data_IF_216768150359
#
_entry.id   IF_216768150359
#
_cell.length_a   1.000
_cell.length_b   1.000
_cell.length_c   1.000
_cell.angle_alpha   90.00
_cell.angle_beta   90.00
_cell.angle_gamma   90.00
#
_symmetry.space_group_name_H-M   'P 1'
#
loop_
_entity.id
_entity.type
_entity.pdbx_description
1 polymer ?
#
# COMPACT_ATOMS: atom_id res chain seq x y z
N UNK A 1 11.01 92.13 26.39
CA UNK A 1 10.15 91.75 27.30
C UNK A 1 9.11 90.87 27.61
N UNK A 2 8.62 90.67 28.57
CA UNK A 2 7.77 89.68 29.30
C UNK A 2 6.34 90.68 28.69
N UNK A 3 4.89 89.63 28.63
CA UNK A 3 4.81 88.16 29.26
C UNK A 3 3.40 87.78 28.64
N UNK A 4 3.22 86.36 28.34
CA UNK A 4 2.36 85.67 28.56
C UNK A 4 0.57 86.38 28.37
N UNK A 5 -0.18 85.93 27.74
CA UNK A 5 -0.72 84.86 27.13
C UNK A 5 -1.82 84.74 27.89
N UNK A 6 -3.26 84.17 27.30
CA UNK A 6 -4.52 83.56 27.66
C UNK A 6 -5.37 82.92 26.77
N UNK A 7 -5.81 81.44 26.67
CA UNK A 7 -6.70 81.01 25.80
C UNK A 7 -7.92 80.43 25.87
N UNK A 8 -9.12 80.32 25.38
CA UNK A 8 -9.77 79.99 25.15
C UNK A 8 -10.54 79.63 24.00
N UNK A 9 -10.40 78.38 23.28
CA UNK A 9 -11.12 77.60 22.94
C UNK A 9 -12.46 77.49 22.73
N UNK A 10 -12.75 77.32 21.51
CA UNK A 10 -13.99 77.39 20.99
C UNK A 10 -14.02 76.40 19.86
N UNK A 11 -15.06 75.14 19.89
CA UNK A 11 -14.73 74.59 19.08
C UNK A 11 -15.51 74.51 17.51
N UNK A 12 -14.84 73.97 16.13
CA UNK A 12 -15.70 73.74 15.41
C UNK A 12 -16.33 72.61 15.10
N UNK A 13 -17.30 72.25 14.64
CA UNK A 13 -17.45 70.38 14.55
C UNK A 13 -17.34 70.09 13.27
N UNK A 14 -16.32 69.11 12.95
CA UNK A 14 -16.13 68.23 11.96
C UNK A 14 -17.35 67.51 11.92
N UNK A 15 -17.62 67.39 10.44
CA UNK A 15 -18.64 66.55 9.93
C UNK A 15 -18.21 65.44 9.36
N UNK A 16 -17.61 63.94 9.60
CA UNK A 16 -17.47 63.19 8.41
C UNK A 16 -18.60 62.57 8.34
N UNK A 17 -19.16 62.26 6.80
CA UNK A 17 -19.98 61.25 6.43
C UNK A 17 -19.71 60.45 5.58
N UNK A 18 -19.77 58.97 5.92
CA UNK A 18 -19.44 58.10 5.63
C UNK A 18 -20.36 58.08 4.59
N UNK A 19 -19.94 57.71 3.64
CA UNK A 19 -20.87 57.81 2.04
C UNK A 19 -20.73 56.06 1.42
N UNK A 20 -21.26 55.20 2.22
CA UNK A 20 -21.12 53.40 1.31
C UNK A 20 -22.01 53.67 0.31
N UNK A 21 -21.85 54.16 -1.01
CA UNK A 21 -22.38 53.60 -1.99
C UNK A 21 -22.50 52.28 -2.52
N UNK A 22 -23.82 51.40 -3.18
CA UNK A 22 -23.89 50.17 -3.20
C UNK A 22 -23.20 49.65 -4.68
N UNK A 23 -21.77 50.12 -4.83
CA UNK A 23 -21.29 50.00 -6.17
C UNK A 23 -19.70 49.25 -6.38
N UNK A 24 -19.79 48.60 -5.04
CA UNK A 24 -18.72 48.27 -5.31
C UNK A 24 -17.12 48.71 -5.53
N UNK A 25 -17.43 49.81 -4.98
CA UNK A 25 -16.07 50.52 -4.60
C UNK A 25 -15.80 51.23 -3.36
N UNK A 26 -14.42 51.40 -2.95
CA UNK A 26 -14.28 51.65 -1.80
C UNK A 26 -13.31 52.87 -1.61
N UNK A 27 -13.94 53.90 -0.92
CA UNK A 27 -13.02 55.22 -1.25
C UNK A 27 -12.51 55.53 0.23
N UNK A 28 -11.08 56.14 0.09
CA UNK A 28 -10.19 56.41 1.09
C UNK A 28 -10.10 57.74 0.96
N UNK A 29 -10.27 58.47 2.06
CA UNK A 29 -9.63 59.90 2.31
C UNK A 29 -8.42 59.97 3.10
N UNK A 30 -7.26 60.58 2.74
CA UNK A 30 -5.35 60.32 3.11
C UNK A 30 -5.72 62.02 3.44
N UNK A 31 -6.08 62.39 4.80
CA UNK A 31 -5.97 63.82 5.43
C UNK A 31 -5.03 64.04 5.90
N UNK A 32 -3.62 64.35 5.62
CA UNK A 32 -2.61 65.27 6.13
C UNK A 32 -2.99 66.51 6.53
N UNK A 33 -2.50 66.52 7.63
CA UNK A 33 -2.75 68.04 8.48
C UNK A 33 -2.60 69.27 8.20
N UNK A 34 -2.60 69.74 6.56
CA UNK A 34 -1.87 70.93 5.87
C UNK A 34 -2.57 72.56 6.60
N UNK A 35 -2.29 73.16 7.37
CA UNK A 35 -3.11 74.27 7.92
C UNK A 35 -2.35 75.21 6.68
N UNK A 36 -3.20 75.57 5.72
CA UNK A 36 -3.42 76.14 4.47
C UNK A 36 -4.32 76.12 3.65
N UNK A 37 -4.53 77.56 2.77
CA UNK A 37 -5.89 77.70 1.77
C UNK A 37 -6.12 76.24 0.92
N UNK A 38 -5.07 75.56 0.53
CA UNK A 38 -5.03 74.78 -0.41
C UNK A 38 -5.11 72.93 -0.50
N UNK A 39 -6.00 72.61 0.47
CA UNK A 39 -6.27 71.19 0.45
C UNK A 39 -6.43 70.88 -0.61
N UNK A 40 -5.68 69.64 -1.60
CA UNK A 40 -6.48 68.66 -2.38
C UNK A 40 -6.65 67.43 -2.18
N UNK A 41 -7.82 67.12 -1.71
CA UNK A 41 -8.11 65.87 -1.58
C UNK A 41 -8.28 64.75 -2.47
N UNK A 42 -7.44 63.80 -2.73
CA UNK A 42 -7.60 63.46 -3.85
C UNK A 42 -8.40 61.67 -3.66
N UNK A 43 -9.30 61.53 -4.02
CA UNK A 43 -10.12 60.25 -3.76
C UNK A 43 -9.77 59.57 -4.88
N UNK A 44 -9.34 58.30 -4.17
CA UNK A 44 -9.27 57.07 -5.57
C UNK A 44 -10.35 56.18 -5.30
N UNK A 45 -11.02 55.85 -6.20
CA UNK A 45 -11.73 54.77 -6.51
C UNK A 45 -11.39 53.61 -6.77
N UNK A 46 -11.38 52.88 -5.57
CA UNK A 46 -10.85 51.21 -6.07
C UNK A 46 -11.83 50.56 -6.55
N UNK A 47 -11.75 49.95 -7.52
CA UNK A 47 -12.42 48.43 -7.74
C UNK A 47 -12.34 47.60 -6.86
N UNK A 48 -13.51 46.72 -6.34
CA UNK A 48 -13.18 45.46 -5.57
C UNK A 48 -14.27 44.23 -6.45
N UNK A 49 -13.84 42.69 -5.81
CA UNK A 49 -13.97 41.86 -6.17
C UNK A 49 -13.95 40.89 -4.85
N UNK A 50 -14.93 39.56 -4.98
CA UNK A 50 -14.70 38.50 -4.12
C UNK A 50 -13.75 37.44 -4.54
N UNK A 51 -12.75 37.36 -3.96
CA UNK A 51 -12.08 36.29 -4.24
C UNK A 51 -12.57 34.83 -3.83
N UNK A 52 -12.56 33.90 -4.11
CA UNK A 52 -12.57 32.42 -4.27
C UNK A 52 -12.13 31.24 -4.15
N UNK A 53 -12.01 30.27 -3.22
CA UNK A 53 -10.92 29.22 -3.36
C UNK A 53 -12.19 27.61 -3.14
N UNK A 54 -11.68 27.25 -3.81
CA UNK A 54 -12.90 25.98 -3.47
C UNK A 54 -11.74 24.47 -3.22
N UNK A 55 -11.84 24.63 -1.53
CA UNK A 55 -10.97 23.18 -1.21
C UNK A 55 -12.00 21.84 -1.27
N UNK A 56 -11.30 20.77 -1.40
CA UNK A 56 -11.51 19.74 -2.10
C UNK A 56 -10.87 18.60 -0.92
N UNK A 57 -11.18 17.34 0.01
CA UNK A 57 -10.82 16.73 0.50
C UNK A 57 -11.07 15.21 0.06
N UNK A 58 -10.23 14.58 -0.01
CA UNK A 58 -9.78 13.04 -0.63
C UNK A 58 -9.55 12.27 1.14
N UNK A 59 -10.92 12.19 1.63
CA UNK A 59 -10.68 11.52 2.70
C UNK A 59 -12.27 11.00 3.16
N UNK A 60 -12.16 10.26 2.02
CA UNK A 60 -13.49 9.05 2.57
C UNK A 60 -14.82 9.87 2.79
N UNK A 61 -15.16 11.19 2.62
CA UNK A 61 -15.97 11.29 3.40
C UNK A 61 -16.12 12.32 4.53
N UNK A 62 -14.84 11.98 5.04
CA UNK A 62 -14.41 11.96 6.23
C UNK A 62 -14.90 10.72 7.67
N UNK A 63 -14.72 9.18 6.79
CA UNK A 63 -15.37 8.88 7.45
C UNK A 63 -14.46 7.84 8.48
N UNK A 64 -13.08 8.67 8.99
CA UNK A 64 -12.23 8.34 9.87
C UNK A 64 -12.27 9.45 11.16
N UNK A 65 -13.12 10.13 10.82
CA UNK A 65 -13.61 11.56 11.81
C UNK A 65 -11.82 12.45 12.28
N UNK A 66 -11.61 12.53 10.91
CA UNK A 66 -9.88 12.65 11.26
C UNK A 66 -9.99 14.33 10.23
N UNK A 67 -10.83 14.77 9.80
CA UNK A 67 -10.73 16.28 8.67
C UNK A 67 -10.80 17.23 10.41
N UNK A 68 -10.19 18.45 10.33
CA UNK A 68 -9.95 19.02 11.13
C UNK A 68 -11.84 20.20 11.13
N UNK A 69 -11.77 21.21 12.17
CA UNK A 69 -12.71 22.16 12.07
C UNK A 69 -12.21 23.24 11.71
N UNK A 70 -10.81 23.82 11.31
CA UNK A 70 -10.24 24.71 10.48
C UNK A 70 -9.27 24.39 9.39
N UNK A 71 -8.93 25.26 8.92
CA UNK A 71 -7.88 24.82 7.86
C UNK A 71 -7.29 26.30 7.45
N UNK A 72 -5.83 26.45 7.97
CA UNK A 72 -5.45 27.85 7.63
C UNK A 72 -4.81 28.28 6.37
N UNK A 73 -5.50 28.91 5.54
CA UNK A 73 -5.26 29.31 4.21
C UNK A 73 -4.60 31.05 4.51
N UNK A 74 -3.69 31.03 3.76
CA UNK A 74 -2.56 32.65 3.95
C UNK A 74 -3.48 33.21 2.39
N UNK A 75 -3.76 34.12 2.13
CA UNK A 75 -3.54 34.79 1.10
C UNK A 75 -2.43 35.71 0.60
N UNK A 76 -1.88 35.67 -0.48
CA UNK A 76 -0.80 36.76 -0.91
C UNK A 76 -1.46 37.66 -2.34
N UNK A 77 -1.23 39.04 -2.62
CA UNK A 77 -1.19 39.43 -3.50
C UNK A 77 0.49 40.21 -4.34
N UNK A 78 0.01 40.41 -5.73
CA UNK A 78 1.36 41.04 -6.06
C UNK A 78 1.06 41.58 -7.40
N UNK A 79 1.49 42.61 -7.72
CA UNK A 79 1.57 43.45 -8.91
C UNK A 79 2.82 42.85 -10.09
N UNK A 80 2.58 43.44 -11.13
CA UNK A 80 3.69 42.87 -11.86
C UNK A 80 5.15 43.25 -12.05
N UNK A 81 5.94 42.43 -11.57
CA UNK A 81 7.01 43.23 -10.86
C UNK A 81 7.25 43.24 -9.62
N UNK A 82 6.52 43.96 -9.08
CA UNK A 82 6.49 44.26 -7.69
C UNK A 82 6.27 43.16 -6.13
N UNK A 83 6.96 43.09 -5.52
CA UNK A 83 7.08 42.22 -4.56
C UNK A 83 5.54 41.81 -3.79
N UNK A 84 5.39 40.12 -3.57
CA UNK A 84 5.01 39.35 -3.21
C UNK A 84 4.27 39.69 -1.54
N UNK A 85 3.29 40.19 -1.23
CA UNK A 85 2.77 41.22 -0.04
C UNK A 85 1.31 39.72 0.53
N UNK A 86 2.16 39.66 2.34
CA UNK A 86 0.78 38.82 2.51
C UNK A 86 -0.27 39.64 3.07
N UNK A 87 -1.85 39.15 3.06
CA UNK A 87 -2.84 39.85 3.52
C UNK A 87 -2.58 39.22 4.71
N UNK A 88 -3.27 39.91 5.97
CA UNK A 88 -3.07 39.73 7.08
C UNK A 88 -4.50 40.53 7.89
N UNK A 89 -4.84 41.40 7.25
CA UNK A 89 -5.96 42.26 7.21
C UNK A 89 -7.47 41.57 7.71
N UNK A 90 -7.32 40.85 6.19
CA UNK A 90 -8.36 39.86 6.14
C UNK A 90 -8.69 38.73 6.17
N UNK A 91 -9.99 37.60 6.29
CA UNK A 91 -9.47 36.86 6.84
C UNK A 91 -10.98 35.89 5.76
N UNK A 92 -11.00 34.75 5.25
CA UNK A 92 -12.13 34.13 3.87
C UNK A 92 -12.84 33.99 5.26
N UNK A 93 -14.42 34.22 4.85
CA UNK A 93 -15.91 33.35 5.49
C UNK A 93 -15.19 32.05 4.70
N UNK A 94 -16.04 31.24 5.59
CA UNK A 94 -15.71 29.74 5.02
C UNK A 94 -16.94 29.04 4.91
N UNK A 95 -17.09 28.41 3.81
CA UNK A 95 -19.26 27.49 3.70
C UNK A 95 -18.19 26.04 3.67
N UNK A 96 -18.77 25.07 4.77
CA UNK A 96 -18.68 23.71 4.73
C UNK A 96 -19.83 23.05 4.05
N UNK A 97 -19.34 22.22 3.00
CA UNK A 97 -20.78 21.37 2.38
C UNK A 97 -20.62 20.52 3.07
N UNK A 98 -21.90 19.80 3.54
CA UNK A 98 -22.29 18.38 4.10
C UNK A 98 -21.21 16.95 3.26
N UNK A 99 -20.32 17.18 2.30
CA UNK A 99 -19.83 16.68 1.58
C UNK A 99 -18.07 16.66 1.75
N UNK A 100 -17.21 16.50 1.11
CA UNK A 100 -15.71 16.57 0.57
C UNK A 100 -15.84 18.23 0.16
N UNK A 101 -16.52 19.05 0.07
CA UNK A 101 -15.73 20.38 -0.63
C UNK A 101 -16.21 21.48 0.49
N UNK A 102 -15.16 22.35 0.70
CA UNK A 102 -15.18 23.71 1.59
C UNK A 102 -15.36 25.23 0.62
N UNK A 103 -15.35 26.16 0.64
CA UNK A 103 -15.74 26.81 -0.13
C UNK A 103 -15.27 28.37 0.36
N UNK A 104 -14.16 28.67 0.41
CA UNK A 104 -13.34 29.99 1.27
C UNK A 104 -13.53 31.27 0.24
N UNK A 105 -13.73 32.25 1.01
CA UNK A 105 -14.54 33.85 0.17
C UNK A 105 -13.60 34.84 0.25
N UNK A 106 -12.90 35.50 0.54
CA UNK A 106 -12.59 36.58 0.57
C UNK A 106 -13.05 37.73 -0.44
N UNK A 107 -14.22 38.63 0.53
CA UNK A 107 -14.79 39.55 0.33
C UNK A 107 -14.10 41.15 0.00
N UNK A 108 -14.65 41.50 -1.02
CA UNK A 108 -14.27 43.47 -1.19
C UNK A 108 -13.01 43.60 -1.18
N UNK A 109 -12.66 42.63 -2.37
CA UNK A 109 -10.55 42.81 -2.36
C UNK A 109 -10.10 43.57 -3.45
N UNK A 110 -9.25 44.48 -3.48
CA UNK A 110 -9.32 45.72 -4.39
C UNK A 110 -8.81 44.33 -5.56
N UNK A 111 -9.05 44.91 -7.12
CA UNK A 111 -8.96 44.26 -8.22
C UNK A 111 -6.91 44.93 -8.73
N UNK A 112 -6.83 46.09 -8.17
CA UNK A 112 -5.64 46.44 -8.49
C UNK A 112 -5.07 47.77 -7.00
N UNK A 113 -4.10 48.13 -7.06
CA UNK A 113 -3.35 49.50 -6.66
C UNK A 113 -3.52 50.58 -6.75
N UNK A 114 -3.07 51.62 -5.92
CA UNK A 114 -3.47 53.16 -5.93
C UNK A 114 -3.18 53.84 -7.20
N UNK A 115 -2.15 53.09 -7.98
CA UNK A 115 -1.43 54.02 -9.37
C UNK A 115 -2.43 53.49 -10.54
N UNK A 116 -2.69 51.99 -10.45
CA UNK A 116 -3.74 51.88 -11.40
C UNK A 116 -3.04 50.12 -11.83
N UNK A 117 -2.22 49.52 -11.03
CA UNK A 117 -1.33 48.57 -11.59
C UNK A 117 -2.13 47.25 -10.80
N UNK A 118 -2.26 46.39 -11.85
CA UNK A 118 -3.76 45.31 -11.29
C UNK A 118 -2.64 44.36 -10.32
N UNK A 119 -3.57 43.50 -9.05
CA UNK A 119 -3.09 42.47 -8.48
C UNK A 119 -3.33 41.29 -9.17
N UNK A 120 -2.62 41.16 -8.89
CA UNK A 120 -2.69 39.00 -8.87
C UNK A 120 -2.54 38.46 -7.73
N UNK A 121 -3.64 37.47 -7.07
CA UNK A 121 -3.81 36.50 -6.25
C UNK A 121 -3.65 35.32 -6.30
N UNK A 122 -2.87 34.95 -4.87
CA UNK A 122 -2.46 33.38 -4.87
C UNK A 122 -2.41 32.94 -3.49
N UNK A 123 -2.95 31.35 -2.86
CA UNK A 123 -3.48 31.13 -1.74
C UNK A 123 -2.21 30.01 -1.46
N UNK A 124 -1.52 30.18 -0.15
CA UNK A 124 -0.94 29.16 0.75
C UNK A 124 -1.88 28.28 1.01
N UNK A 125 -1.83 26.89 1.48
CA UNK A 125 -2.28 26.00 2.84
C UNK A 125 -1.54 25.74 3.25
N UNK A 126 -1.24 25.86 4.43
CA UNK A 126 -0.80 25.23 5.52
C UNK A 126 -1.45 23.87 6.03
N UNK A 127 -0.61 22.76 5.54
CA UNK A 127 -1.28 21.45 5.71
C UNK A 127 -1.61 21.32 7.32
N UNK A 128 -2.74 20.75 7.33
CA UNK A 128 -3.47 20.80 9.11
C UNK A 128 -3.08 19.65 9.87
N UNK A 129 -2.46 19.62 10.74
CA UNK A 129 -1.91 18.64 11.79
C UNK A 129 -3.86 18.10 12.47
N UNK A 130 -2.96 16.58 12.43
CA UNK A 130 -4.15 15.95 12.76
C UNK A 130 -4.17 15.55 13.98
N UNK A 131 -5.52 15.63 14.80
CA UNK A 131 -5.28 15.92 16.64
C UNK A 131 -4.97 14.26 16.86
N UNK A 132 -4.59 14.77 18.89
CA UNK A 132 -3.52 13.97 19.15
C UNK A 132 -3.72 12.25 19.13
N UNK A 133 -5.53 11.91 19.64
CA UNK A 133 -5.85 10.95 19.66
C UNK A 133 -6.11 9.72 17.93
N UNK A 134 -5.44 10.33 16.98
CA UNK A 134 -5.68 9.88 15.90
C UNK A 134 -4.45 9.14 15.60
N UNK A 135 -3.11 9.43 16.46
CA UNK A 135 -1.03 9.54 16.27
C UNK A 135 -1.26 7.74 16.29
N UNK A 136 -2.52 6.71 16.50
CA UNK A 136 -2.52 5.39 16.54
C UNK A 136 -1.82 4.84 15.32
N UNK A 137 -2.77 5.86 13.99
CA UNK A 137 -2.58 4.81 12.74
C UNK A 137 -1.89 5.98 11.43
N UNK A 138 -0.61 7.01 12.01
CA UNK A 138 0.87 7.19 10.92
C UNK A 138 -0.59 8.50 10.56
N UNK A 139 -1.52 9.16 10.79
CA UNK A 139 -2.13 10.07 9.61
C UNK A 139 -1.63 11.38 9.83
N UNK A 140 -1.31 11.83 8.63
CA UNK A 140 -1.01 12.94 8.28
C UNK A 140 -2.20 13.71 7.03
N UNK A 141 -2.74 14.53 6.91
CA UNK A 141 -3.47 15.56 5.86
C UNK A 141 -1.96 15.81 5.11
N UNK A 142 -2.30 15.87 3.54
CA UNK A 142 -1.01 16.03 2.72
C UNK A 142 -1.54 16.68 1.80
N UNK A 143 -1.18 18.35 1.36
CA UNK A 143 -2.11 19.02 0.32
C UNK A 143 -1.35 18.65 -1.20
N UNK A 144 -1.96 18.36 -2.23
CA UNK A 144 -2.00 17.77 -3.18
C UNK A 144 -1.23 18.77 -4.08
N UNK A 145 -1.32 19.82 -4.50
CA UNK A 145 -0.89 21.23 -5.40
C UNK A 145 0.61 21.60 -4.73
N UNK A 146 1.29 21.39 -3.72
CA UNK A 146 2.30 21.63 -3.05
C UNK A 146 3.11 22.40 -3.15
N UNK A 147 2.23 23.97 -3.52
CA UNK A 147 2.62 24.98 -4.00
C UNK A 147 1.55 26.05 -4.01
N UNK A 148 1.77 27.63 -3.78
CA UNK A 148 0.63 28.38 -3.89
C UNK A 148 -0.18 27.82 -4.97
N UNK A 149 -1.21 28.68 -4.96
CA UNK A 149 -2.58 28.46 -5.72
C UNK A 149 -2.62 29.94 -6.50
N UNK A 150 -2.48 30.34 -7.97
CA UNK A 150 -2.94 31.14 -8.35
C UNK A 150 -4.18 31.31 -8.45
N UNK A 151 -4.96 32.18 -8.36
CA UNK A 151 -6.52 32.83 -8.56
C UNK A 151 -6.55 32.84 -10.06
N UNK A 152 -7.49 32.24 -10.90
CA UNK A 152 -7.86 32.70 -12.16
C UNK A 152 -9.01 33.14 -12.62
N UNK A 153 -9.53 33.91 -12.80
CA UNK A 153 -10.87 34.80 -13.02
C UNK A 153 -11.56 34.60 -11.62
N UNK A 154 -10.56 35.13 -10.19
CA UNK A 154 -11.17 35.47 -9.09
C UNK A 154 -11.61 33.66 -8.09
N UNK A 155 -11.05 33.18 -9.19
CA UNK A 155 -11.59 31.49 -8.50
C UNK A 155 -9.89 30.58 -8.69
N UNK A 156 -9.92 29.91 -7.47
CA UNK A 156 -8.66 28.78 -7.06
C UNK A 156 -9.00 27.67 -6.86
N UNK A 157 -8.71 26.34 -6.82
CA UNK A 157 -8.69 25.05 -6.03
C UNK A 157 -7.66 24.35 -5.18
N UNK A 158 -7.81 23.68 -3.89
CA UNK A 158 -7.14 23.36 -3.24
C UNK A 158 -7.41 21.76 -3.21
N UNK A 159 -6.59 20.90 -2.68
CA UNK A 159 -7.11 19.47 -2.54
C UNK A 159 -6.11 18.65 -1.99
N UNK A 160 -6.79 18.33 -0.65
CA UNK A 160 -5.95 17.36 0.50
C UNK A 160 -6.75 16.03 0.32
N UNK A 161 -5.44 14.85 0.21
CA UNK A 161 -6.05 13.46 0.72
C UNK A 161 -5.45 13.49 2.42
N UNK A 162 -5.80 11.99 2.94
CA UNK A 162 -5.29 12.07 4.43
C UNK A 162 -4.20 10.85 3.51
N UNK A 163 -3.25 11.09 4.07
CA UNK A 163 -1.75 9.96 3.91
C UNK A 163 -1.82 9.44 5.49
N UNK A 164 -2.23 8.04 5.23
CA UNK A 164 -1.50 6.87 6.21
C UNK A 164 -0.21 6.36 5.83
N UNK A 165 0.14 6.34 6.97
CA UNK A 165 1.74 5.67 6.77
C UNK A 165 1.49 4.21 7.69
N UNK A 166 2.14 3.10 7.31
CA UNK A 166 2.58 2.05 7.71
C UNK A 166 4.05 1.53 7.72
N UNK A 167 4.44 0.57 8.07
CA UNK A 167 5.01 -0.27 7.29
C UNK A 167 5.34 -1.85 7.41
N UNK A 168 6.07 -1.94 6.33
CA UNK A 168 5.91 -3.43 5.69
C UNK A 168 6.99 -4.15 6.20
N UNK A 169 6.45 -5.61 6.81
CA UNK A 169 7.86 -6.80 7.29
C UNK A 169 7.90 -7.32 6.59
N UNK A 170 8.62 -7.90 5.69
CA UNK A 170 8.79 -9.05 5.14
C UNK A 170 10.55 -10.23 5.13
N UNK A 171 10.47 -11.12 4.55
CA UNK A 171 11.10 -12.84 5.13
C UNK A 171 11.99 -12.87 3.72
N UNK A 172 13.32 -12.82 3.28
CA UNK A 172 14.06 -13.65 2.55
C UNK A 172 14.50 -14.49 3.35
N UNK A 173 14.26 -15.88 2.55
CA UNK A 173 14.96 -17.07 2.74
C UNK A 173 15.98 -17.61 1.48
N UNK A 174 17.17 -18.20 1.76
CA UNK A 174 17.97 -18.69 0.74
C UNK A 174 17.95 -20.72 1.25
N UNK A 175 17.79 -21.39 0.50
CA UNK A 175 17.39 -22.87 0.51
C UNK A 175 18.39 -23.32 -0.23
N UNK A 176 19.68 -22.87 -0.52
CA UNK A 176 20.90 -23.61 -1.18
C UNK A 176 22.05 -24.29 -0.60
N UNK A 177 21.87 -24.97 0.10
CA UNK A 177 22.91 -25.51 1.38
C UNK A 177 24.21 -24.82 1.17
N UNK A 178 24.05 -23.17 2.08
CA UNK A 178 25.03 -22.85 2.22
C UNK A 178 26.04 -22.92 0.86
N UNK A 179 25.58 -22.35 -0.58
CA UNK A 179 26.96 -21.98 -1.55
C UNK A 179 27.40 -20.91 -1.26
N UNK A 180 28.75 -21.36 -1.54
CA UNK A 180 29.53 -20.53 -1.81
C UNK A 180 29.33 -18.92 -2.71
N UNK A 181 28.59 -19.62 -3.54
CA UNK A 181 28.74 -18.58 -4.61
C UNK A 181 27.40 -17.71 -4.57
N UNK A 182 26.66 -17.66 -3.37
CA UNK A 182 25.16 -16.83 -3.07
C UNK A 182 25.41 -15.67 -2.90
N UNK A 183 24.49 -14.59 -4.06
CA UNK A 183 25.51 -13.02 -4.23
C UNK A 183 24.89 -12.67 -2.51
N UNK A 184 25.74 -11.35 -2.73
CA UNK A 184 25.88 -10.69 -1.22
C UNK A 184 24.64 -9.52 -0.98
N UNK A 185 23.95 -9.48 -2.23
CA UNK A 185 23.27 -8.26 -2.10
C UNK A 185 21.89 -8.58 -3.42
N UNK A 186 20.74 -8.47 -3.00
CA UNK A 186 19.40 -8.60 -4.05
C UNK A 186 19.08 -7.38 -4.51
N UNK A 187 18.02 -7.04 -5.87
CA UNK A 187 17.00 -6.10 -6.04
C UNK A 187 15.81 -6.42 -5.63
N UNK A 188 15.33 -5.84 -4.84
CA UNK A 188 13.64 -5.55 -4.82
C UNK A 188 12.96 -4.88 -5.27
N UNK A 189 11.99 -5.03 -5.69
CA UNK A 189 10.84 -3.84 -6.47
C UNK A 189 9.43 -4.50 -5.44
N UNK A 190 9.39 -3.10 -5.03
CA UNK A 190 7.83 -2.87 -4.24
C UNK A 190 6.79 -2.38 -5.05
N UNK A 191 5.63 -3.29 -5.10
CA UNK A 191 4.54 -2.85 -5.98
C UNK A 191 3.34 -2.44 -4.61
N UNK A 192 2.32 -1.69 -5.16
CA UNK A 192 1.06 -1.75 -5.06
C UNK A 192 -0.31 -1.42 -5.22
N UNK A 193 -1.30 -1.70 -4.72
CA UNK A 193 -2.63 -2.29 -5.60
C UNK A 193 -3.38 -1.55 -4.22
N UNK A 194 -4.31 -0.96 -4.93
CA UNK A 194 -5.72 -0.13 -3.99
C UNK A 194 -6.93 -0.59 -3.91
N UNK A 195 -7.54 -1.05 -3.36
CA UNK A 195 -8.80 -1.84 -2.87
C UNK A 195 -9.46 -1.95 -3.46
N UNK A 196 -10.28 -2.64 -4.69
CA UNK A 196 -11.24 -1.98 -5.87
C UNK A 196 -10.12 -2.21 -7.50
N UNK A 197 -8.66 -1.89 -7.21
CA UNK A 197 -8.75 -1.43 -8.07
C UNK A 197 -7.41 -2.93 -8.80
N UNK A 198 -7.74 -2.90 -9.98
CA UNK A 198 -6.71 -4.15 -11.04
C UNK A 198 -5.73 -3.94 -11.10
N UNK A 199 -4.93 -2.72 -11.57
CA UNK A 199 -3.67 -2.82 -11.35
C UNK A 199 -2.59 -2.89 -10.19
N UNK A 200 -1.25 -2.92 -10.57
CA UNK A 200 -0.27 -2.91 -9.60
C UNK A 200 0.50 -1.73 -10.06
N UNK A 201 0.92 -0.47 -9.23
CA UNK A 201 1.79 0.24 -9.20
C UNK A 201 3.16 0.27 -8.78
N UNK A 202 4.15 0.47 -9.16
CA UNK A 202 5.32 0.50 -8.95
C UNK A 202 5.95 1.85 -7.38
N UNK A 203 6.20 1.26 -6.53
CA UNK A 203 6.80 2.52 -5.26
C UNK A 203 7.94 2.81 -5.44
N UNK A 204 7.70 3.15 -6.68
CA UNK A 204 9.39 3.94 -6.85
C UNK A 204 10.61 4.35 -6.16
N UNK A 205 11.51 4.23 -6.01
CA UNK A 205 12.39 4.31 -5.04
C UNK A 205 12.52 4.03 -3.27
N UNK A 206 11.30 3.12 -3.22
CA UNK A 206 11.28 2.78 -1.88
C UNK A 206 12.70 1.60 -1.98
N UNK A 207 13.25 1.90 -0.73
CA UNK A 207 14.28 1.15 -0.31
C UNK A 207 14.12 0.43 1.13
N UNK A 208 14.28 -0.68 1.60
CA UNK A 208 14.06 -1.69 2.71
C UNK A 208 14.91 -1.47 3.33
N UNK A 209 14.98 -1.78 4.89
CA UNK A 209 16.13 -1.59 5.82
C UNK A 209 15.99 -3.16 5.89
N UNK A 210 17.40 -3.87 5.78
CA UNK A 210 17.52 -4.77 6.26
C UNK A 210 18.11 -5.53 7.40
N UNK A 211 17.59 -6.37 8.07
CA UNK A 211 17.85 -7.38 9.33
C UNK A 211 18.29 -8.99 9.30
N UNK A 212 19.48 -9.42 9.88
CA UNK A 212 20.12 -10.80 9.36
C UNK A 212 19.60 -11.55 10.72
N UNK A 213 18.86 -12.37 10.43
CA UNK A 213 17.77 -13.34 11.18
C UNK A 213 19.30 -14.38 11.64
N UNK A 214 19.75 -15.40 10.61
CA UNK A 214 20.66 -16.03 10.53
C UNK A 214 21.25 -15.98 9.16
N UNK A 215 22.20 -16.87 8.96
CA UNK A 215 22.79 -17.28 7.74
C UNK A 215 21.96 -17.06 6.17
N UNK A 216 20.79 -17.69 6.42
CA UNK A 216 20.00 -18.40 5.47
C UNK A 216 19.11 -17.65 5.80
N UNK A 217 18.78 -16.79 6.74
CA UNK A 217 17.04 -15.80 7.00
C UNK A 217 17.68 -14.34 7.11
N UNK A 218 16.74 -13.93 6.60
CA UNK A 218 17.23 -12.13 6.52
C UNK A 218 15.23 -11.54 6.16
N UNK A 219 15.41 -10.74 7.68
CA UNK A 219 14.19 -9.67 7.40
C UNK A 219 14.93 -8.32 6.25
N UNK A 220 13.56 -8.02 5.97
CA UNK A 220 13.16 -6.65 5.64
C UNK A 220 12.07 -5.90 5.95
N UNK A 221 12.32 -4.53 5.53
CA UNK A 221 11.42 -3.49 6.29
C UNK A 221 11.41 -2.52 5.66
N UNK A 222 10.07 -2.53 4.78
CA UNK A 222 9.59 -1.11 3.75
C UNK A 222 8.92 -0.47 5.05
N UNK A 223 10.09 0.76 5.65
CA UNK A 223 9.69 1.87 6.48
C UNK A 223 8.33 3.05 5.10
N UNK A 224 7.44 3.32 6.60
CA UNK A 224 6.59 4.61 6.45
C UNK A 224 6.11 4.64 5.25
N UNK A 225 5.83 3.56 4.44
CA UNK A 225 4.54 3.81 3.08
C UNK A 225 2.87 3.85 3.00
N UNK A 226 2.47 4.24 2.13
CA UNK A 226 1.38 4.75 2.76
C UNK A 226 0.48 3.59 2.49
N UNK A 227 -0.65 3.50 3.50
CA UNK A 227 -1.25 2.30 3.92
C UNK A 227 -2.48 2.67 3.13
N UNK A 228 -2.68 3.85 2.66
CA UNK A 228 -4.04 3.95 1.66
C UNK A 228 -3.92 4.95 0.48
N UNK A 229 -4.78 4.76 -0.73
CA UNK A 229 -4.49 5.93 -1.44
C UNK A 229 -5.54 7.10 -1.78
N UNK A 230 -5.36 8.16 -2.30
CA UNK A 230 -5.67 9.18 -2.01
C UNK A 230 -7.12 9.14 -2.13
N UNK A 231 -8.07 8.01 -2.20
CA UNK A 231 -9.60 8.37 -1.95
C UNK A 231 -10.00 6.95 -0.76
N UNK A 232 -8.61 6.56 0.23
CA UNK A 232 -8.69 6.14 1.38
C UNK A 232 -9.23 4.63 1.07
N UNK A 233 -8.90 4.24 0.03
CA UNK A 233 -8.86 2.79 -0.39
C UNK A 233 -7.64 2.05 0.27
N UNK A 234 -7.55 1.05 1.02
CA UNK A 234 -6.31 0.09 1.80
C UNK A 234 -5.42 -0.42 0.69
N UNK A 235 -4.41 -0.18 0.20
CA UNK A 235 -3.37 -0.59 -0.32
C UNK A 235 -2.78 -2.11 0.08
N UNK A 236 -2.49 -3.34 -0.75
CA UNK A 236 -2.25 -4.66 -0.73
C UNK A 236 -1.18 -4.45 -1.52
N UNK A 237 0.35 -5.17 -0.69
CA UNK A 237 1.31 -4.85 -1.07
C UNK A 237 1.97 -5.88 -1.81
N UNK A 238 2.86 -6.51 -2.73
CA UNK A 238 3.62 -7.61 -3.33
C UNK A 238 5.09 -6.85 -3.12
N UNK A 239 5.79 -7.47 -3.25
CA UNK A 239 7.61 -7.64 -3.40
C UNK A 239 8.02 -8.50 -4.45
N UNK A 240 8.95 -7.93 -5.02
CA UNK A 240 9.37 -8.94 -6.36
C UNK A 240 10.76 -8.80 -6.36
N UNK A 241 11.72 -9.68 -6.81
CA UNK A 241 13.03 -10.14 -6.87
C UNK A 241 13.33 -9.88 -7.73
N UNK A 242 14.60 -9.46 -8.58
CA UNK A 242 15.56 -9.58 -9.74
C UNK A 242 16.33 -11.31 -9.41
N UNK A 243 15.47 -11.86 -9.37
CA UNK A 243 16.02 -13.25 -9.71
C UNK A 243 17.52 -13.54 -10.07
N UNK A 244 18.55 -13.78 -8.61
CA UNK A 244 19.65 -14.36 -9.02
C UNK A 244 19.98 -15.63 -10.43
N UNK A 245 21.27 -15.32 -11.08
CA UNK A 245 21.54 -16.53 -11.50
C UNK A 245 21.55 -17.83 -11.07
N UNK A 246 21.24 -18.87 -11.46
CA UNK A 246 21.25 -20.37 -11.19
C UNK A 246 20.46 -20.48 -9.99
N UNK A 247 19.34 -19.80 -9.37
CA UNK A 247 18.27 -19.95 -8.23
C UNK A 247 17.27 -19.66 -9.23
N UNK A 248 15.53 -20.58 -8.71
CA UNK A 248 14.02 -20.02 -8.23
C UNK A 248 14.31 -19.54 -7.29
N UNK A 249 13.12 -18.45 -7.06
CA UNK A 249 12.52 -18.04 -6.02
C UNK A 249 10.63 -18.06 -6.70
N UNK A 250 10.28 -18.39 -4.84
CA UNK A 250 8.91 -18.38 -4.24
C UNK A 250 8.18 -17.39 -3.53
N UNK A 251 7.19 -17.14 -3.77
CA UNK A 251 6.60 -15.85 -3.09
C UNK A 251 5.35 -16.63 -1.87
N UNK A 252 5.31 -16.12 -1.01
CA UNK A 252 4.25 -16.79 -0.35
C UNK A 252 3.78 -15.14 0.62
N UNK A 253 2.92 -15.67 0.92
CA UNK A 253 1.86 -13.84 1.86
C UNK A 253 1.66 -14.21 3.50
N UNK A 254 1.82 -12.82 3.47
CA UNK A 254 1.11 -12.75 5.52
C UNK A 254 -0.28 -12.72 5.64
N UNK A 255 -0.83 -12.64 6.36
CA UNK A 255 -2.15 -12.79 7.11
C UNK A 255 -3.10 -11.49 6.46
N UNK A 256 -2.33 -10.50 5.83
CA UNK A 256 -3.00 -9.68 5.13
C UNK A 256 -3.27 -9.73 4.11
N UNK A 257 -2.81 -10.43 2.90
CA UNK A 257 -2.53 -11.06 1.71
C UNK A 257 -1.17 -10.12 1.04
N UNK A 258 -0.29 -9.60 1.55
CA UNK A 258 0.60 -8.64 1.22
C UNK A 258 1.48 -10.06 0.59
N UNK A 259 2.41 -9.94 -0.37
CA UNK A 259 3.08 -10.71 -0.80
C UNK A 259 4.74 -10.33 -0.46
N UNK A 260 4.65 -10.74 1.31
CA UNK A 260 6.60 -10.41 1.19
C UNK A 260 7.24 -11.64 1.96
N UNK A 261 6.73 -12.67 1.51
CA UNK A 261 8.03 -13.52 2.17
C UNK A 261 8.24 -14.68 0.58
N UNK A 262 10.01 -14.19 0.61
CA UNK A 262 10.52 -14.72 -0.67
C UNK A 262 11.42 -15.69 -0.08
N UNK A 263 11.65 -16.97 -0.84
CA UNK A 263 12.41 -18.34 -0.71
C UNK A 263 13.24 -18.02 -1.84
N UNK A 264 14.39 -18.16 -2.02
CA UNK A 264 14.88 -18.41 -2.87
C UNK A 264 15.59 -20.13 -2.84
N UNK A 265 15.54 -21.03 -4.01
CA UNK A 265 16.18 -22.34 -3.95
C UNK A 265 16.92 -22.61 -5.26
N UNK A 266 18.43 -22.92 -5.02
CA UNK A 266 19.11 -23.06 -5.76
C UNK A 266 18.85 -24.12 -6.81
N UNK A 267 19.52 -24.12 -7.78
CA UNK A 267 18.57 -24.65 -9.01
C UNK A 267 20.37 -26.37 -8.75
N UNK A 268 19.86 -27.54 -8.71
CA UNK A 268 20.86 -28.66 -9.05
C UNK A 268 21.31 -29.33 -10.13
N UNK A 269 21.71 -30.60 -10.06
CA UNK A 269 21.86 -31.35 -11.59
C UNK A 269 21.76 -32.92 -11.30
N UNK A 270 21.27 -33.77 -12.32
CA UNK A 270 21.36 -34.95 -11.94
C UNK A 270 22.63 -35.52 -13.36
N UNK A 271 23.53 -36.81 -12.91
CA UNK A 271 23.82 -37.33 -14.09
C UNK A 271 23.37 -38.70 -13.58
N UNK A 272 23.34 -39.13 -14.76
CA UNK A 272 22.53 -40.59 -15.28
C UNK A 272 23.77 -41.25 -16.20
N UNK A 273 23.98 -42.13 -15.06
CA UNK A 273 25.33 -43.45 -15.24
C UNK A 273 24.67 -44.94 -15.84
N UNK A 274 25.04 -45.30 -17.04
CA UNK A 274 24.99 -46.73 -17.00
C UNK A 274 26.04 -47.74 -17.22
N UNK A 275 25.65 -48.70 -16.68
CA UNK A 275 27.25 -50.20 -16.64
C UNK A 275 26.27 -51.49 -17.11
N UNK A 276 26.97 -52.31 -17.76
CA UNK A 276 26.95 -53.53 -18.04
C UNK A 276 27.85 -54.19 -18.10
N UNK A 277 27.48 -55.44 -16.98
CA UNK A 277 28.56 -56.16 -16.33
C UNK A 277 28.21 -57.82 -16.65
N UNK A 278 29.19 -58.61 -16.34
CA UNK A 278 29.09 -60.54 -16.44
C UNK A 278 28.89 -60.76 -17.77
N UNK A 279 30.02 -62.03 -17.87
CA UNK A 279 30.24 -62.93 -19.12
C UNK A 279 29.27 -62.94 -20.36
N UNK A 280 28.05 -62.14 -20.16
CA UNK A 280 26.89 -62.23 -21.47
C UNK A 280 27.16 -60.85 -21.58
N UNK A 281 27.54 -59.80 -20.98
CA UNK A 281 27.03 -58.45 -20.99
C UNK A 281 27.04 -57.74 -22.41
N UNK A 282 26.04 -57.65 -23.10
CA UNK A 282 26.34 -56.65 -24.31
C UNK A 282 26.88 -55.20 -24.50
N UNK A 283 28.34 -54.85 -24.38
CA UNK A 283 28.43 -53.18 -23.84
C UNK A 283 27.98 -52.28 -25.14
N UNK A 284 27.47 -52.68 -26.05
CA UNK A 284 27.45 -51.30 -26.89
C UNK A 284 25.85 -51.77 -27.22
N UNK A 285 24.76 -52.12 -26.28
CA UNK A 285 23.56 -52.41 -26.52
C UNK A 285 22.87 -51.09 -26.03
N UNK A 286 21.90 -50.38 -26.58
CA UNK A 286 21.37 -49.25 -26.36
C UNK A 286 20.78 -49.67 -24.92
N UNK A 287 20.14 -48.79 -24.16
CA UNK A 287 19.25 -49.20 -23.09
C UNK A 287 18.37 -48.11 -22.53
N UNK A 288 17.44 -47.79 -22.71
CA UNK A 288 16.26 -46.90 -22.80
C UNK A 288 15.91 -46.36 -21.45
N UNK A 289 16.34 -44.99 -20.95
CA UNK A 289 15.70 -44.53 -19.60
C UNK A 289 14.63 -43.45 -19.58
N UNK A 290 13.78 -43.20 -19.06
CA UNK A 290 12.97 -41.78 -18.40
C UNK A 290 12.98 -41.41 -17.58
N UNK A 291 13.88 -40.36 -17.70
CA UNK A 291 13.65 -39.10 -16.06
C UNK A 291 12.35 -38.41 -16.00
N UNK A 292 11.94 -38.39 -15.12
CA UNK A 292 10.35 -37.65 -13.96
C UNK A 292 10.93 -36.71 -13.62
N UNK A 293 11.03 -35.31 -13.08
CA UNK A 293 11.17 -34.16 -12.63
C UNK A 293 9.57 -34.29 -11.75
N UNK A 294 9.33 -33.59 -10.77
CA UNK A 294 7.85 -33.62 -10.14
C UNK A 294 7.41 -32.53 -10.32
N UNK A 295 6.32 -31.72 -9.50
CA UNK A 295 5.64 -31.24 -9.41
C UNK A 295 6.48 -29.71 -8.75
N UNK A 296 6.38 -28.46 -9.21
CA UNK A 296 7.35 -27.57 -9.17
C UNK A 296 6.73 -27.23 -8.02
N UNK A 297 7.28 -25.81 -6.56
CA UNK A 297 6.59 -25.78 -5.14
C UNK A 297 5.24 -24.94 -5.53
N UNK A 298 4.87 -24.12 -6.62
CA UNK A 298 4.16 -23.62 -6.99
C UNK A 298 3.03 -24.25 -7.40
N UNK A 299 3.21 -25.67 -7.78
CA UNK A 299 1.92 -26.79 -8.18
C UNK A 299 2.45 -26.66 -9.67
N UNK A 300 3.26 -26.05 -10.08
CA UNK A 300 3.60 -26.19 -11.93
C UNK A 300 4.34 -27.59 -12.32
N UNK A 301 4.46 -27.86 -13.51
CA UNK A 301 5.56 -28.84 -14.23
C UNK A 301 6.29 -28.17 -14.56
N UNK A 302 7.73 -28.91 -14.39
CA UNK A 302 8.95 -28.23 -14.92
C UNK A 302 8.80 -27.98 -16.31
N UNK A 303 9.29 -26.78 -16.77
CA UNK A 303 9.03 -26.18 -18.30
C UNK A 303 9.66 -26.88 -19.48
N UNK A 304 9.06 -27.01 -20.38
CA UNK A 304 9.63 -28.03 -21.80
C UNK A 304 10.86 -26.83 -22.06
N UNK A 305 11.89 -27.64 -22.29
CA UNK A 305 13.39 -26.76 -22.46
C UNK A 305 14.41 -27.79 -22.28
N UNK A 306 15.84 -27.59 -22.31
CA UNK A 306 16.99 -27.81 -22.26
C UNK A 306 17.69 -27.48 -21.08
N UNK A 307 18.01 -28.89 -20.33
CA UNK A 307 18.40 -28.47 -18.80
C UNK A 307 20.09 -29.68 -18.99
N UNK A 308 21.43 -28.69 -19.16
CA UNK A 308 22.33 -28.96 -19.43
C UNK A 308 22.33 -29.48 -20.70
N UNK A 309 22.93 -31.14 -21.07
CA UNK A 309 22.65 -31.62 -21.92
C UNK A 309 21.34 -32.48 -22.44
N UNK A 310 20.30 -32.25 -21.48
CA UNK A 310 18.58 -33.46 -21.60
C UNK A 310 17.71 -32.22 -21.90
N UNK A 311 17.28 -32.70 -22.71
CA UNK A 311 15.57 -32.20 -23.17
C UNK A 311 14.48 -32.55 -22.36
N UNK A 312 13.87 -32.23 -21.45
CA UNK A 312 12.36 -32.40 -20.96
C UNK A 312 11.34 -31.76 -21.74
N UNK A 313 10.32 -32.22 -22.23
CA UNK A 313 9.14 -32.20 -22.33
C UNK A 313 8.06 -32.40 -21.08
N UNK A 314 6.75 -32.00 -20.60
CA UNK A 314 5.99 -32.14 -19.82
C UNK A 314 6.37 -33.02 -18.57
N UNK A 315 7.79 -32.27 -18.30
CA UNK A 315 8.35 -32.84 -16.84
C UNK A 315 9.39 -34.12 -17.17
N UNK A 316 9.45 -34.73 -18.54
CA UNK A 316 10.28 -35.79 -18.73
C UNK A 316 10.88 -35.46 -19.67
N UNK A 317 11.86 -36.79 -19.36
CA UNK A 317 12.87 -36.75 -20.43
C UNK A 317 13.82 -38.27 -20.96
N UNK A 318 13.33 -38.60 -22.10
CA UNK A 318 13.34 -40.11 -22.63
C UNK A 318 15.44 -39.95 -23.12
N UNK A 319 15.62 -40.90 -22.71
CA UNK A 319 17.41 -40.89 -22.81
C UNK A 319 17.47 -42.58 -23.40
N UNK A 320 18.78 -42.05 -24.43
CA UNK A 320 19.31 -44.07 -24.13
C UNK A 320 20.90 -43.93 -24.32
N UNK A 321 21.49 -45.10 -23.51
CA UNK A 321 22.82 -44.95 -23.24
C UNK A 321 23.38 -46.36 -23.53
N UNK A 322 24.67 -46.83 -23.58
CA UNK A 322 25.97 -47.95 -23.69
C UNK A 322 26.17 -47.79 -22.25
N UNK A 323 27.17 -49.27 -22.23
CA UNK A 323 27.86 -48.97 -21.58
C UNK A 323 28.94 -48.25 -21.35
N UNK A 324 28.89 -47.40 -19.74
CA UNK A 324 30.27 -46.50 -19.66
C UNK A 324 30.02 -45.82 -20.24
N UNK A 325 28.65 -45.12 -20.66
CA UNK A 325 28.04 -43.52 -21.31
C UNK A 325 27.28 -42.53 -19.86
N UNK A 326 27.11 -41.86 -19.99
CA UNK A 326 26.68 -41.24 -19.27
C UNK A 326 26.01 -39.97 -19.55
N UNK A 327 25.17 -39.18 -18.97
CA UNK A 327 24.19 -37.78 -19.41
C UNK A 327 23.95 -36.93 -18.01
N UNK A 328 24.19 -35.78 -18.56
CA UNK A 328 23.99 -34.79 -17.07
C UNK A 328 23.14 -33.52 -17.40
N UNK A 329 21.53 -33.41 -16.89
CA UNK A 329 21.14 -32.55 -16.32
C UNK A 329 21.24 -31.65 -15.37
N UNK A 330 21.49 -30.38 -16.29
CA UNK A 330 21.89 -29.00 -15.00
C UNK A 330 20.76 -28.00 -15.16
N UNK A 331 20.72 -27.17 -14.05
CA UNK A 331 20.02 -26.07 -14.02
C UNK A 331 18.52 -26.77 -13.62
N UNK A 332 18.15 -28.02 -12.87
CA UNK A 332 16.93 -28.53 -12.54
C UNK A 332 16.19 -27.83 -11.00
N UNK A 333 15.42 -27.17 -11.00
CA UNK A 333 14.95 -26.94 -9.76
C UNK A 333 15.18 -27.09 -8.74
N UNK A 334 16.18 -26.62 -7.66
CA UNK A 334 16.57 -27.62 -6.18
C UNK A 334 15.14 -28.25 -5.42
N UNK A 335 15.37 -28.79 -4.77
CA UNK A 335 13.93 -28.94 -3.58
C UNK A 335 12.87 -29.62 -4.60
N UNK A 336 13.13 -30.27 -6.07
CA UNK A 336 11.87 -30.98 -6.41
C UNK A 336 12.26 -32.26 -6.47
N UNK A 337 11.41 -33.36 -6.46
CA UNK A 337 11.36 -34.54 -6.27
C UNK A 337 11.72 -35.24 -7.93
N UNK A 338 12.66 -36.27 -8.18
CA UNK A 338 12.48 -37.07 -9.79
C UNK A 338 12.81 -38.56 -9.23
N UNK A 339 12.52 -39.11 -10.38
CA UNK A 339 12.74 -40.66 -10.36
C UNK A 339 13.29 -40.65 -11.80
N UNK A 340 14.14 -41.86 -12.27
CA UNK A 340 14.73 -42.20 -13.14
C UNK A 340 14.25 -43.55 -13.36
N UNK A 341 13.56 -44.71 -14.37
CA UNK A 341 13.31 -45.78 -14.81
C UNK A 341 13.85 -45.96 -16.46
N UNK A 342 14.27 -47.62 -16.35
CA UNK A 342 14.70 -48.32 -17.23
C UNK A 342 14.06 -48.96 -17.73
N UNK A 343 13.37 -48.86 -19.13
CA UNK A 343 12.76 -49.97 -20.27
C UNK A 343 12.56 -51.14 -20.20
N UNK A 344 14.20 -51.75 -20.27
CA UNK A 344 14.60 -52.96 -20.76
C UNK A 344 14.57 -53.50 -19.17
N UNK A 345 14.47 -52.89 -18.06
CA UNK A 345 14.64 -53.71 -16.51
C UNK A 345 14.49 -54.91 -16.32
N UNK A 346 15.45 -55.96 -16.03
CA UNK A 346 15.33 -57.34 -16.14
C UNK A 346 14.82 -57.74 -17.30
N UNK A 347 14.99 -57.55 -18.84
CA UNK A 347 14.39 -58.03 -19.44
C UNK A 347 16.05 -58.60 -20.26
N UNK A 348 15.65 -59.26 -21.50
CA UNK A 348 16.46 -60.20 -22.48
C UNK A 348 18.08 -60.63 -21.01
N UNK A 349 17.82 -61.55 -20.61
CA UNK A 349 18.51 -62.22 -18.98
C UNK A 349 18.96 -61.20 -18.85
N UNK A 350 19.10 -59.64 -19.06
CA UNK A 350 19.51 -58.90 -17.85
C UNK A 350 19.10 -59.41 -16.14
N UNK A 351 19.79 -59.16 -14.98
CA UNK A 351 19.44 -58.37 -14.08
C UNK A 351 20.14 -56.75 -13.61
N UNK A 352 19.11 -55.88 -13.91
CA UNK A 352 19.27 -54.72 -13.42
C UNK A 352 19.24 -54.44 -11.80
N UNK A 353 19.95 -53.45 -11.79
CA UNK A 353 20.01 -52.85 -10.33
C UNK A 353 20.22 -51.29 -10.37
N UNK A 354 19.98 -50.79 -9.18
CA UNK A 354 19.84 -49.03 -9.37
C UNK A 354 20.50 -48.60 -8.33
N UNK A 355 20.99 -47.24 -8.76
CA UNK A 355 21.44 -46.35 -7.03
C UNK A 355 20.96 -44.52 -7.43
N UNK A 356 20.53 -44.79 -6.12
CA UNK A 356 19.91 -43.11 -6.42
C UNK A 356 18.72 -43.05 -7.71
N UNK A 357 17.75 -44.21 -8.21
CA UNK A 357 17.03 -43.90 -9.12
C UNK A 357 15.97 -42.90 -8.47
N UNK A 358 15.86 -42.46 -7.39
CA UNK A 358 14.84 -41.64 -6.79
C UNK A 358 15.41 -40.99 -5.59
N UNK A 359 14.56 -39.60 -5.50
CA UNK A 359 15.19 -38.86 -4.45
C UNK A 359 14.90 -37.32 -4.91
N UNK A 360 15.14 -36.12 -4.22
CA UNK A 360 15.31 -34.85 -4.14
C UNK A 360 16.33 -33.94 -4.68
N UNK A 361 15.98 -33.53 -5.84
CA UNK A 361 16.99 -32.60 -6.63
C UNK A 361 17.81 -31.75 -5.73
N UNK A 362 18.69 -31.86 -4.87
CA UNK A 362 19.71 -31.13 -3.90
C UNK A 362 19.83 -29.69 -4.76
N UNK A 363 19.80 -28.25 -4.16
CA UNK A 363 20.71 -27.89 -5.00
C UNK A 363 22.01 -27.16 -4.60
N UNK A 364 22.34 -26.84 -5.82
CA UNK A 364 23.58 -26.55 -6.08
C UNK A 364 24.56 -28.13 -6.04
N UNK A 365 24.01 -29.16 -6.58
CA UNK A 365 24.63 -30.54 -5.98
C UNK A 365 24.64 -31.19 -7.15
N UNK A 366 25.41 -31.95 -7.37
CA UNK A 366 25.25 -32.96 -8.80
C UNK A 366 24.48 -34.26 -8.11
N UNK A 367 23.54 -34.94 -8.20
CA UNK A 367 23.25 -36.12 -7.88
C UNK A 367 24.10 -36.98 -8.86
N UNK A 368 24.86 -38.74 -8.70
CA UNK A 368 24.88 -39.29 -9.37
C UNK A 368 23.52 -41.06 -9.52
N UNK A 369 23.06 -40.82 -10.37
CA UNK A 369 22.46 -42.20 -10.47
C UNK A 369 22.80 -42.98 -11.27
N UNK A 370 22.74 -43.95 -10.74
CA UNK A 370 23.62 -45.52 -11.76
C UNK A 370 22.69 -46.39 -12.05
N UNK A 371 23.06 -47.29 -13.08
CA UNK A 371 21.97 -47.92 -13.42
C UNK A 371 22.91 -48.89 -13.94
N UNK A 372 22.97 -50.06 -13.20
CA UNK A 372 23.77 -51.48 -13.98
C UNK A 372 22.92 -52.98 -14.17
N UNK A 373 23.34 -53.19 -15.22
CA UNK A 373 23.23 -54.25 -16.14
C UNK A 373 23.81 -55.84 -16.06
N UNK A 374 23.46 -56.59 -15.43
CA UNK A 374 23.99 -57.54 -15.37
C UNK A 374 23.92 -58.82 -16.31
N UNK A 375 24.74 -59.60 -16.89
CA UNK A 375 24.05 -61.07 -17.74
C UNK A 375 25.00 -62.21 -17.52
N UNK A 376 24.86 -63.05 -17.55
CA UNK A 376 25.81 -64.31 -17.60
C UNK A 376 25.53 -64.89 -18.96
N UNK A 377 26.88 -65.82 -19.58
CA UNK A 377 26.79 -66.79 -20.48
C UNK A 377 25.83 -67.60 -20.40
N UNK A 378 26.33 -68.15 -19.26
CA UNK A 378 25.48 -69.50 -18.84
C UNK A 378 24.11 -69.63 -18.42
N UNK A 379 23.47 -70.46 -19.05
CA UNK A 379 21.90 -70.46 -18.84
C UNK A 379 21.80 -71.62 -17.28
N UNK A 380 23.34 -71.82 -16.45
CA UNK A 380 23.06 -72.42 -14.91
C UNK A 380 22.91 -71.76 -13.94
N UNK A 381 23.14 -70.35 -14.12
CA UNK A 381 23.78 -68.94 -12.82
C UNK A 381 22.39 -67.65 -13.15
N UNK A 382 20.90 -68.54 -13.97
CA UNK A 382 20.16 -67.99 -14.28
C UNK A 382 19.18 -67.29 -13.43
N UNK A 383 19.30 -65.91 -12.82
CA UNK A 383 18.30 -65.55 -11.97
C UNK A 383 17.02 -65.88 -12.27
N UNK A 384 16.47 -66.40 -11.02
CA UNK A 384 14.96 -67.15 -11.34
C UNK A 384 14.06 -66.22 -10.66
N UNK A 385 13.56 -66.11 -11.44
CA UNK A 385 11.94 -65.21 -11.74
C UNK A 385 11.32 -65.61 -10.31
N UNK A 386 10.89 -64.62 -9.35
CA UNK A 386 10.57 -64.89 -8.06
C UNK A 386 8.75 -65.23 -8.70
N UNK A 387 8.94 -66.27 -8.10
CA UNK A 387 7.21 -66.91 -8.36
C UNK A 387 6.46 -66.41 -7.53
N UNK A 388 4.89 -65.64 -8.08
CA UNK A 388 3.74 -65.40 -6.98
C UNK A 388 3.62 -65.81 -5.61
N UNK A 389 3.68 -65.15 -5.12
CA UNK A 389 3.35 -65.41 -3.44
C UNK A 389 2.03 -66.49 -3.66
N UNK A 390 2.24 -67.48 -3.51
CA UNK A 390 1.61 -68.71 -3.09
C UNK A 390 0.19 -68.26 -2.34
N UNK A 391 -1.14 -68.10 -2.29
CA UNK A 391 -1.81 -67.21 -1.13
C UNK A 391 -2.60 -68.29 -0.52
N UNK A 392 -2.19 -69.12 0.64
CA UNK A 392 -2.38 -69.78 1.52
C UNK A 392 -2.68 -69.81 3.11
N UNK A 393 -3.15 -69.10 3.62
CA UNK A 393 -4.70 -70.41 3.86
C UNK A 393 -6.06 -69.29 4.44
N UNK A 394 -6.97 -69.81 4.40
CA UNK A 394 -8.14 -68.96 4.77
C UNK A 394 -8.42 -68.26 6.47
N UNK A 395 -9.24 -67.51 6.65
CA UNK A 395 -9.22 -66.82 8.30
C UNK A 395 -10.40 -66.19 8.27
N UNK A 396 -11.87 -66.60 7.84
CA UNK A 396 -12.89 -65.35 7.94
C UNK A 396 -13.32 -64.04 6.90
N UNK A 397 -14.40 -64.85 6.22
CA UNK A 397 -15.10 -63.21 5.79
C UNK A 397 -16.42 -62.81 6.25
N UNK A 398 -17.42 -62.02 6.19
CA UNK A 398 -18.21 -61.72 7.43
C UNK A 398 -19.92 -62.06 7.13
N UNK A 399 -20.34 -62.17 8.22
CA UNK A 399 -21.78 -62.55 7.96
C UNK A 399 -22.86 -62.84 9.46
N UNK A 400 -24.15 -62.60 9.02
CA UNK A 400 -25.03 -62.18 9.96
C UNK A 400 -24.91 -61.82 11.49
N UNK A 401 -26.18 -60.87 11.78
CA UNK A 401 -26.63 -60.75 13.17
C UNK A 401 -27.64 -60.97 13.89
N UNK A 402 -28.14 -61.97 15.40
CA UNK A 402 -29.17 -61.39 15.69
C UNK A 402 -28.48 -60.35 17.07
N UNK A 403 -29.73 -59.96 17.57
CA UNK A 403 -29.39 -59.34 19.17
C UNK A 403 -30.20 -60.22 20.17
N UNK A 404 -30.59 -59.69 21.75
CA UNK A 404 -31.44 -58.26 21.21
C UNK A 404 -30.60 -57.81 22.41
N UNK A 405 -32.11 -56.65 22.92
CA UNK A 405 -32.12 -56.42 24.69
C UNK A 405 -30.87 -55.04 24.83
N UNK A 406 -31.62 -53.83 25.15
CA UNK A 406 -32.24 -53.27 26.11
C UNK A 406 -31.19 -53.15 27.51
N UNK A 407 -31.63 -52.41 28.58
CA UNK A 407 -32.15 -51.01 28.47
C UNK A 407 -30.98 -49.87 28.54
N UNK A 408 -30.66 -48.43 28.81
CA UNK A 408 -31.10 -47.16 28.87
C UNK A 408 -30.83 -46.22 28.13
N UNK A 409 -31.51 -44.99 27.83
CA UNK A 409 -32.09 -43.65 27.85
C UNK A 409 -32.48 -43.06 29.62
N UNK A 410 -32.79 -42.05 30.01
CA UNK A 410 -32.89 -40.87 30.70
C UNK A 410 -31.66 -40.26 30.38
N UNK A 411 -31.60 -38.99 29.57
CA UNK A 411 -32.60 -37.73 29.55
C UNK A 411 -32.38 -36.62 29.98
N UNK A 412 -32.34 -35.48 29.75
CA UNK A 412 -32.34 -34.13 30.32
C UNK A 412 -31.93 -33.73 32.02
N UNK A 413 -31.44 -32.62 32.15
CA UNK A 413 -32.17 -31.23 32.16
C UNK A 413 -31.29 -29.56 31.89
N UNK A 414 -32.68 -28.82 31.70
CA UNK A 414 -31.66 -27.33 31.45
C UNK A 414 -30.97 -26.40 32.53
N UNK A 415 -30.85 -25.09 32.43
CA UNK A 415 -30.23 -24.03 33.36
C UNK A 415 -28.91 -23.90 33.47
N UNK A 416 -28.26 -22.79 33.43
CA UNK A 416 -28.90 -21.20 33.84
C UNK A 416 -28.98 -19.78 33.14
N UNK A 417 -30.23 -19.65 32.79
CA UNK A 417 -30.23 -18.20 32.27
C UNK A 417 -29.61 -17.26 33.37
N UNK A 418 -28.77 -16.07 33.23
CA UNK A 418 -28.34 -14.85 33.70
C UNK A 418 -28.49 -13.69 32.89
N UNK A 419 -30.26 -13.32 32.78
CA UNK A 419 -30.25 -11.31 32.45
C UNK A 419 -29.80 -10.86 33.83
N UNK A 420 -29.33 -9.44 33.39
CA UNK A 420 -29.15 -8.49 34.47
C UNK A 420 -29.87 -7.55 33.73
N UNK A 421 -30.98 -6.96 33.68
CA UNK A 421 -31.72 -5.49 33.83
C UNK A 421 -31.72 -5.45 34.76
N UNK A 422 -31.16 -4.43 35.43
CA UNK A 422 -31.67 -3.18 36.57
C UNK A 422 -31.77 -2.19 36.23
N UNK A 423 -33.27 -1.41 36.20
CA UNK A 423 -33.35 -0.06 36.06
C UNK A 423 -34.38 0.69 36.58
N UNK A 424 -34.53 2.04 37.34
CA UNK A 424 -35.14 2.36 37.67
C UNK A 424 -34.88 4.30 36.62
N UNK A 425 -36.16 4.71 36.38
CA UNK A 425 -37.41 5.27 37.12
C UNK A 425 -37.13 6.29 38.05
N UNK A 426 -37.18 7.62 38.58
CA UNK A 426 -38.95 7.80 37.83
C UNK A 426 -38.88 9.62 37.88
N UNK A 427 -38.95 10.48 36.60
CA UNK A 427 -39.71 11.47 36.36
C UNK A 427 -39.42 12.70 37.38
N UNK A 428 -40.21 14.01 37.17
CA UNK A 428 -39.55 15.22 36.80
C UNK A 428 -39.16 16.37 37.44
N UNK A 429 -39.45 17.89 36.85
CA UNK A 429 -39.80 18.87 37.03
C UNK A 429 -39.69 20.13 35.87
N UNK A 430 -40.83 20.73 35.72
CA UNK A 430 -41.47 21.87 34.65
C UNK A 430 -40.90 23.29 34.56
N UNK A 431 -40.75 23.90 33.58
CA UNK A 431 -41.31 25.69 33.48
C UNK A 431 -39.51 26.33 33.54
N UNK A 432 -39.41 26.96 33.24
CA UNK A 432 -40.56 27.77 32.14
C UNK A 432 -39.88 29.34 31.54
N UNK A 433 -40.37 30.07 30.49
CA UNK A 433 -40.26 31.70 29.84
C UNK A 433 -38.65 31.89 29.39
N UNK A 434 -38.76 32.38 28.00
CA UNK A 434 -38.70 33.23 27.31
C UNK A 434 -37.15 33.42 27.12
N UNK A 435 -36.43 33.84 25.89
CA UNK A 435 -35.15 34.62 25.78
C UNK A 435 -35.11 35.93 26.18
N UNK A 436 -33.97 36.36 26.60
CA UNK A 436 -33.60 37.55 27.12
C UNK A 436 -32.94 38.35 25.81
N UNK A 437 -33.69 39.36 25.48
CA UNK A 437 -33.26 40.38 24.29
C UNK A 437 -32.76 41.90 24.98
N UNK A 438 -31.36 41.88 25.01
CA UNK A 438 -30.83 42.93 25.43
C UNK A 438 -30.77 44.42 24.66
N UNK A 439 -31.34 44.74 23.84
CA UNK A 439 -31.61 46.53 23.65
C UNK A 439 -30.88 47.36 24.25
N UNK A 440 -29.47 47.62 24.25
CA UNK A 440 -29.22 49.00 24.25
C UNK A 440 -29.48 50.31 23.39
N UNK A 441 -30.43 50.85 23.51
CA UNK A 441 -30.84 52.36 23.09
C UNK A 441 -30.38 53.21 23.54
N UNK A 442 -29.25 53.94 22.90
CA UNK A 442 -28.83 55.08 23.03
C UNK A 442 -29.10 55.60 21.90
N UNK A 443 -30.38 56.89 22.13
CA UNK A 443 -31.24 57.68 21.63
C UNK A 443 -30.41 58.73 20.80
N UNK A 444 -30.95 59.13 19.43
CA UNK A 444 -30.27 60.35 18.69
C UNK A 444 -31.02 61.33 19.01
N UNK A 445 -30.84 62.41 20.01
CA UNK A 445 -31.76 63.72 19.89
C UNK A 445 -31.42 64.88 18.55
N UNK A 446 -32.54 64.42 17.35
CA UNK A 446 -32.70 65.56 16.45
C UNK A 446 -32.72 66.65 16.41
N UNK A 447 -31.80 67.45 15.94
CA UNK A 447 -32.07 69.26 16.27
C UNK A 447 -33.44 69.31 15.10
N UNK A 448 -34.08 70.16 15.89
CA UNK A 448 -35.28 71.18 14.80
C UNK A 448 -35.19 72.26 14.72
N UNK A 449 -34.90 73.02 13.39
CA UNK A 449 -34.71 74.42 13.85
C UNK A 449 -36.09 74.98 13.66
N UNK A 450 -36.39 75.88 13.57
CA UNK A 450 -38.32 76.44 13.77
C UNK A 450 -37.76 78.07 13.11
N UNK A 451 -38.51 78.62 12.61
CA UNK A 451 -38.46 79.89 12.00
C UNK A 451 -38.29 81.50 12.87
N UNK A 452 -37.77 82.03 12.35
CA UNK A 452 -37.36 83.48 12.47
C UNK A 452 -38.64 84.27 13.44
N UNK A 453 -38.08 85.30 14.26
CA UNK A 453 -38.38 86.64 14.70
C UNK A 453 -37.67 87.11 15.08
#
# INVERSE_FOLDING_TARGET
MNMDSFVCSGAVPDYAREIVTDTGFLVTEAAELATASNATAVVTNQQLTDLTVVKEWLDHGNAYKTRPDHLELTLYRQTEGGQREKITDRSPKVQKSAGNQWVYTWKDMPVQDVDGNPYTYDVEEQAPTVAEGARPLGAAYVCLENQPVKLTNDQGKLTNYLKKETDLVGRKTWNDGQYAGRPTTVQLHLYRQADGESTWEEVTGAMPVWYRNSDDTWSFVYERISRTNASGAVYRYKVEEEVPKDYQVYYSKDSDGNQVFLENVGDGSLTLTKEVTGSGGELFREFHFTITVGTLPDGSKLPDGVYGGVSFRDGKAAITLKSGESIRADHLPGMVSYTVTEEEANLDRYRTTSEADQGVIQPFVVTEVKFTNSRTSDDKDRPVKPSPANRTTTGYGPGAIPGPAQTEQVDDDQSKKTENHIGLWVIPKTGDETPILRDILIMLQPWRCWPCF
#
